data_IF_856131599952
#
_entry.id   IF_856131599952
#
_cell.length_a   1.000
_cell.length_b   1.000
_cell.length_c   1.000
_cell.angle_alpha   90.00
_cell.angle_beta   90.00
_cell.angle_gamma   90.00
#
_symmetry.space_group_name_H-M   'P 1'
#
loop_
_entity.id
_entity.type
_entity.pdbx_description
1 polymer ?
#
# COMPACT_ATOMS: atom_id res chain seq x y z
N UNK A 1 6.90 -4.54 0.65
CA UNK A 1 7.18 -3.49 -0.15
C UNK A 1 6.33 -1.77 0.47
N UNK A 2 7.36 -1.16 1.03
CA UNK A 2 7.05 -0.09 1.47
C UNK A 2 7.65 1.01 1.12
N UNK A 3 7.89 1.11 -0.74
CA UNK A 3 8.30 1.59 -1.66
C UNK A 3 7.01 3.14 -2.30
N UNK A 4 7.10 4.46 -2.19
CA UNK A 4 8.50 4.97 -1.44
C UNK A 4 8.51 5.47 -0.21
N UNK A 5 9.56 5.19 0.56
CA UNK A 5 9.30 5.04 1.73
C UNK A 5 8.54 6.57 2.43
N UNK A 6 8.99 7.49 1.42
CA UNK A 6 8.61 9.09 1.51
C UNK A 6 7.03 9.17 1.43
N UNK A 7 6.03 8.20 0.86
CA UNK A 7 5.03 8.03 1.16
C UNK A 7 4.82 7.08 1.73
N UNK A 8 4.85 5.74 2.05
CA UNK A 8 4.63 4.42 3.13
C UNK A 8 4.84 4.94 4.34
N UNK A 9 5.71 5.83 4.90
CA UNK A 9 6.07 5.59 6.23
C UNK A 9 6.22 7.28 6.97
N UNK A 10 5.64 8.28 5.71
CA UNK A 10 5.92 9.63 5.85
C UNK A 10 5.44 9.83 7.53
N UNK A 11 6.10 11.07 8.25
CA UNK A 11 5.46 11.21 9.24
C UNK A 11 5.55 9.96 10.76
N UNK A 12 6.11 8.70 10.34
CA UNK A 12 6.15 7.95 11.37
C UNK A 12 7.50 7.94 12.69
N UNK A 13 8.12 8.81 11.99
CA UNK A 13 9.42 9.39 12.91
C UNK A 13 9.31 10.56 13.56
N UNK A 14 7.92 11.61 13.13
CA UNK A 14 8.19 12.97 13.61
C UNK A 14 8.10 13.83 12.43
N UNK A 15 8.19 15.14 12.22
CA UNK A 15 8.29 15.82 10.92
C UNK A 15 8.98 15.30 9.85
N UNK A 16 8.68 14.74 9.18
CA UNK A 16 9.10 14.56 7.76
C UNK A 16 8.97 15.55 6.61
N UNK A 17 9.84 16.44 6.44
CA UNK A 17 9.64 17.77 4.93
C UNK A 17 9.74 16.38 3.84
N UNK A 18 9.84 15.43 3.61
CA UNK A 18 9.94 14.82 2.46
C UNK A 18 8.57 14.15 2.47
N UNK A 19 7.37 14.01 3.07
CA UNK A 19 5.98 13.48 2.88
C UNK A 19 5.82 14.15 1.27
N UNK A 20 5.09 13.11 0.61
CA UNK A 20 4.31 12.94 -0.94
C UNK A 20 3.11 12.86 -0.76
N UNK A 21 2.10 13.19 -1.62
CA UNK A 21 0.85 12.38 -1.68
C UNK A 21 1.26 11.24 -3.05
N UNK A 22 -0.23 10.55 -3.17
CA UNK A 22 -0.18 9.28 -3.98
C UNK A 22 -0.75 10.19 -5.54
N UNK A 23 -0.18 10.07 -6.58
CA UNK A 23 -0.77 10.98 -7.65
C UNK A 23 0.10 12.35 -7.94
N UNK A 24 1.02 12.84 -7.03
CA UNK A 24 1.99 13.53 -6.60
C UNK A 24 3.58 13.37 -7.39
N UNK A 25 4.10 14.32 -8.08
CA UNK A 25 5.37 14.81 -8.93
C UNK A 25 6.67 14.16 -7.33
N UNK A 26 7.09 13.53 -7.78
CA UNK A 26 8.23 13.25 -6.93
C UNK A 26 9.40 14.07 -7.18
N UNK A 27 10.51 14.38 -6.14
CA UNK A 27 11.82 14.81 -6.38
C UNK A 27 12.20 14.05 -7.54
N UNK A 28 12.63 14.59 -8.37
CA UNK A 28 13.15 14.03 -9.98
C UNK A 28 12.23 13.91 -10.81
N UNK A 29 11.24 14.28 -10.87
CA UNK A 29 10.15 14.13 -11.84
C UNK A 29 9.20 13.34 -12.17
N UNK A 30 9.32 11.88 -11.50
CA UNK A 30 8.83 10.51 -11.64
C UNK A 30 7.05 10.88 -10.57
N UNK A 31 6.05 10.96 -11.44
CA UNK A 31 4.59 10.78 -11.02
C UNK A 31 4.65 9.55 -10.11
N UNK A 32 4.18 9.74 -8.80
CA UNK A 32 3.86 8.22 -8.09
C UNK A 32 2.91 8.22 -8.03
N UNK A 33 2.53 7.26 -9.10
CA UNK A 33 0.98 6.35 -9.09
C UNK A 33 1.30 5.03 -9.95
N UNK A 34 0.09 4.11 -10.49
CA UNK A 34 -0.42 2.75 -10.59
C UNK A 34 1.39 2.66 -11.42
N UNK A 35 1.62 3.04 -12.71
CA UNK A 35 2.63 3.20 -13.14
C UNK A 35 4.01 3.08 -12.92
N UNK A 36 4.54 3.85 -11.68
CA UNK A 36 5.01 3.54 -11.12
C UNK A 36 5.40 2.22 -9.68
N UNK A 37 3.99 2.58 -9.39
CA UNK A 37 4.21 0.83 -8.81
C UNK A 37 4.46 -0.54 -9.56
N UNK A 38 3.66 -0.36 -10.72
CA UNK A 38 4.61 -1.00 -12.00
C UNK A 38 5.92 -1.66 -12.47
N UNK A 39 6.37 -0.52 -12.83
CA UNK A 39 7.78 -0.25 -13.10
C UNK A 39 8.82 -0.73 -11.85
N UNK A 40 8.49 -0.12 -10.67
CA UNK A 40 9.25 -0.66 -9.38
C UNK A 40 8.65 -2.49 -9.28
N UNK A 41 8.13 -2.42 -9.74
CA UNK A 41 7.78 -4.42 -9.87
C UNK A 41 8.64 -4.68 -10.95
N UNK A 42 8.68 -4.47 -11.88
CA UNK A 42 8.61 -5.17 -13.25
C UNK A 42 9.96 -5.74 -13.03
N UNK A 43 11.13 -5.68 -12.22
CA UNK A 43 12.41 -6.96 -12.25
C UNK A 43 12.11 -7.90 -11.67
N UNK A 44 11.02 -7.74 -10.74
CA UNK A 44 10.56 -9.25 -9.68
C UNK A 44 9.47 -10.02 -10.97
N UNK A 45 8.63 -9.16 -11.74
CA UNK A 45 7.83 -9.99 -12.51
C UNK A 45 8.45 -10.67 -13.71
N UNK A 46 9.59 -9.97 -13.98
CA UNK A 46 10.59 -10.22 -15.19
C UNK A 46 11.37 -11.82 -14.72
N UNK A 47 11.37 -11.91 -13.41
CA UNK A 47 12.44 -12.94 -12.87
C UNK A 47 11.23 -14.23 -12.32
N UNK A 48 9.79 -13.69 -12.13
CA UNK A 48 9.22 -14.41 -12.36
C UNK A 48 8.74 -15.54 -13.55
N UNK A 49 8.72 -14.95 -14.54
CA UNK A 49 8.60 -15.68 -16.08
C UNK A 49 9.83 -16.14 -16.62
N UNK A 50 10.81 -15.70 -16.35
CA UNK A 50 11.90 -16.23 -16.97
C UNK A 50 12.20 -17.79 -16.10
N UNK A 51 12.03 -17.68 -14.40
CA UNK A 51 12.34 -18.72 -14.07
C UNK A 51 11.00 -19.83 -13.62
N UNK A 52 10.01 -19.22 -13.69
CA UNK A 52 8.59 -19.89 -13.34
C UNK A 52 8.17 -19.86 -12.20
N UNK A 53 8.86 -19.33 -10.99
CA UNK A 53 8.93 -18.96 -9.60
C UNK A 53 7.15 -18.35 -9.35
N UNK A 54 6.71 -18.74 -8.27
CA UNK A 54 5.93 -18.54 -7.39
C UNK A 54 6.34 -17.09 -6.72
N UNK A 55 5.79 -16.21 -6.66
CA UNK A 55 6.34 -14.82 -5.84
C UNK A 55 4.55 -14.56 -4.97
N UNK A 56 5.34 -13.89 -3.91
CA UNK A 56 4.06 -13.74 -2.69
C UNK A 56 5.14 -11.99 -1.79
N UNK A 57 4.28 -11.68 -1.86
CA UNK A 57 4.30 -10.25 -1.49
C UNK A 57 4.13 -10.40 0.24
N UNK A 58 5.29 -10.46 0.76
CA UNK A 58 5.20 -10.57 2.50
C UNK A 58 4.11 -9.61 3.12
N UNK A 59 4.93 -8.27 2.42
CA UNK A 59 4.21 -6.98 3.72
C UNK A 59 4.39 -6.01 2.18
N UNK A 60 3.07 -5.07 2.61
CA UNK A 60 3.17 -4.05 1.72
C UNK A 60 1.80 -2.98 2.80
N UNK A 61 2.25 -1.74 2.53
CA UNK A 61 1.18 -0.86 3.13
C UNK A 61 1.46 0.84 2.71
N UNK A 62 0.27 1.67 3.35
CA UNK A 62 0.66 2.77 3.26
C UNK A 62 0.06 3.59 4.85
N UNK A 63 0.58 4.45 5.32
CA UNK A 63 -0.08 5.24 6.57
C UNK A 63 -1.39 5.92 6.27
N UNK A 64 -1.99 5.82 7.41
CA UNK A 64 -2.92 6.79 7.72
C UNK A 64 -3.39 7.73 7.23
N UNK A 65 -2.25 8.61 7.37
CA UNK A 65 -2.87 10.03 7.44
C UNK A 65 -1.74 10.56 5.61
N UNK A 66 -1.09 9.48 4.95
CA UNK A 66 -0.63 9.67 3.94
C UNK A 66 -2.24 9.94 2.67
N UNK A 67 -1.95 11.08 2.31
CA UNK A 67 -2.78 11.36 1.19
C UNK A 67 -2.85 10.02 -0.10
N UNK A 68 -3.79 9.91 -0.63
CA UNK A 68 -4.17 8.62 -1.95
C UNK A 68 -3.74 7.49 -1.32
N UNK A 69 -3.66 6.91 0.24
CA UNK A 69 -3.12 5.85 0.60
C UNK A 69 -4.34 4.94 0.50
N UNK A 70 -5.53 4.94 0.25
CA UNK A 70 -6.35 4.11 -0.69
C UNK A 70 -6.42 3.59 -1.76
N UNK A 71 -6.06 4.39 -2.78
CA UNK A 71 -6.01 4.82 -3.70
C UNK A 71 -4.59 3.57 -3.75
N UNK A 72 -3.31 3.98 -3.32
CA UNK A 72 -2.22 3.05 -3.76
C UNK A 72 -2.35 1.75 -3.40
N UNK A 73 -3.24 1.32 -2.24
CA UNK A 73 -3.29 0.07 -1.91
C UNK A 73 -4.41 -0.90 -2.98
N UNK A 74 -5.25 -0.07 -3.50
CA UNK A 74 -5.74 -0.51 -4.84
C UNK A 74 -4.97 -0.92 -5.70
N UNK A 75 -3.91 0.30 -6.21
CA UNK A 75 -3.31 -0.08 -6.98
C UNK A 75 -2.23 -1.72 -6.61
N UNK A 76 -1.41 -1.01 -5.62
CA UNK A 76 -0.68 -2.47 -5.72
C UNK A 76 -1.58 -3.76 -5.55
N UNK A 77 -2.44 -3.93 -4.76
CA UNK A 77 -3.77 -4.93 -4.88
C UNK A 77 -4.12 -5.56 -6.59
N UNK A 78 -4.06 -4.53 -7.39
CA UNK A 78 -4.73 -5.11 -8.43
C UNK A 78 -3.15 -5.75 -9.32
N UNK A 79 -2.02 -4.98 -8.89
CA UNK A 79 -1.42 -5.20 -9.75
C UNK A 79 -0.59 -6.56 -9.61
N UNK A 80 -1.04 -6.83 -7.66
CA UNK A 80 0.09 -8.25 -7.93
C UNK A 80 -1.52 -9.40 -8.17
N UNK A 81 -2.19 -9.12 -7.71
CA UNK A 81 -3.55 -9.99 -8.65
C UNK A 81 -3.57 -10.16 -10.03
N UNK A 82 -3.58 -9.28 -10.88
CA UNK A 82 -2.78 -9.65 -12.35
C UNK A 82 -2.03 -10.18 -12.48
N UNK A 83 -1.04 -10.30 -11.81
CA UNK A 83 0.82 -10.43 -11.70
C UNK A 83 0.23 -12.50 -11.14
N UNK A 84 -0.66 -12.65 -10.13
CA UNK A 84 -1.07 -13.91 -9.67
C UNK A 84 -0.24 -14.27 -8.73
N UNK A 85 -0.19 -12.84 -7.72
CA UNK A 85 0.94 -12.86 -6.73
C UNK A 85 -0.08 -12.89 -5.39
N UNK A 86 0.36 -13.92 -4.64
CA UNK A 86 -0.14 -14.09 -2.88
C UNK A 86 -0.15 -12.49 -2.45
N UNK A 87 -0.37 -12.18 -1.51
CA UNK A 87 -0.04 -10.66 -0.60
C UNK A 87 -0.81 -11.20 0.38
N UNK A 88 0.40 -10.29 1.61
CA UNK A 88 -0.07 -10.47 2.96
C UNK A 88 -0.43 -8.58 3.07
N UNK A 89 -1.49 -8.15 3.63
CA UNK A 89 -1.62 -6.42 4.33
C UNK A 89 -0.71 -6.13 5.36
N UNK A 90 0.09 -5.66 5.74
CA UNK A 90 0.77 -4.83 7.00
C UNK A 90 0.12 -3.97 7.23
N UNK A 91 0.12 -3.53 8.66
CA UNK A 91 -0.20 -3.99 9.75
C UNK A 91 -1.41 -3.78 10.31
N UNK A 92 -2.32 -4.97 10.02
CA UNK A 92 -3.59 -5.16 11.09
C UNK A 92 -3.33 -5.19 12.33
N UNK A 93 -3.86 -4.04 12.98
CA UNK A 93 -3.77 -4.23 14.85
C UNK A 93 -2.71 -4.19 15.26
N UNK A 94 -1.42 -4.05 14.82
CA UNK A 94 0.32 -4.16 15.27
C UNK A 94 0.27 -2.50 15.27
N UNK A 95 0.63 -1.85 14.48
CA UNK A 95 0.70 -0.63 14.60
C UNK A 95 -0.36 0.45 14.03
N UNK A 96 -1.06 1.36 14.90
CA UNK A 96 -2.14 2.20 14.79
C UNK A 96 -1.88 3.08 13.57
N UNK A 97 -0.69 3.31 12.88
CA UNK A 97 -0.01 4.11 11.22
C UNK A 97 -0.87 2.97 10.06
N UNK A 98 -0.85 1.61 10.37
CA UNK A 98 -1.10 1.23 8.82
C UNK A 98 -2.44 0.34 9.20
N UNK A 99 -2.97 0.56 10.62
CA UNK A 99 -4.26 -0.33 11.21
C UNK A 99 -5.24 0.08 10.21
N UNK A 100 -6.25 -0.40 9.49
CA UNK A 100 -7.18 -0.28 8.47
C UNK A 100 -8.41 0.04 9.63
N UNK A 101 -8.31 -0.39 10.55
CA UNK A 101 -9.73 0.34 12.07
C UNK A 101 -8.86 1.57 12.44
N UNK A 102 -8.21 1.90 11.92
CA UNK A 102 -7.82 3.36 12.81
C UNK A 102 -8.38 4.81 11.52
N UNK A 103 -9.06 5.81 11.95
CA UNK A 103 -9.18 6.30 10.73
C UNK A 103 -8.09 7.22 10.25
N UNK A 104 -8.47 7.75 8.89
CA UNK A 104 -7.30 8.32 8.56
C UNK A 104 -7.07 9.88 8.77
N UNK A 105 -6.68 10.21 10.23
CA UNK A 105 -6.38 10.76 10.78
C UNK A 105 -4.56 11.34 11.13
N UNK A 106 -4.21 12.63 11.16
CA UNK A 106 -3.26 12.55 11.38
C UNK A 106 -2.33 11.78 12.22
N UNK A 107 -0.84 11.52 12.60
CA UNK A 107 -0.45 10.77 13.90
C UNK A 107 -1.49 10.63 15.26
N UNK A 108 -1.38 11.88 15.43
CA UNK A 108 -2.03 11.85 17.18
C UNK A 108 -2.74 12.82 16.73
N UNK A 109 -4.64 12.80 17.25
CA UNK A 109 -5.04 11.56 18.09
C UNK A 109 -4.88 10.01 17.31
N UNK A 110 -5.16 8.94 18.05
CA UNK A 110 -5.12 7.67 17.48
C UNK A 110 -6.82 7.36 17.66
N UNK A 111 -7.64 7.27 16.86
CA UNK A 111 -9.42 7.26 17.31
C UNK A 111 -9.55 5.86 15.90
N UNK A 112 -10.41 4.98 16.51
CA UNK A 112 -10.82 3.64 16.05
C UNK A 112 -11.82 4.47 15.10
N UNK A 113 -12.02 4.26 13.76
CA UNK A 113 -13.04 4.15 12.71
C UNK A 113 -14.61 3.59 13.04
N UNK A 114 -15.84 4.59 13.22
CA UNK A 114 -16.77 3.54 13.41
C UNK A 114 -17.47 3.36 12.14
N UNK A 115 -16.57 3.71 11.17
CA UNK A 115 -17.36 2.71 9.67
C UNK A 115 -16.23 2.29 9.26
N UNK A 116 -16.51 1.44 8.39
CA UNK A 116 -15.23 0.73 7.10
C UNK A 116 -14.44 2.21 6.18
N UNK A 117 -13.42 2.12 6.33
CA UNK A 117 -11.80 2.77 5.92
C UNK A 117 -12.13 2.18 4.60
N UNK A 118 -11.74 3.67 3.99
CA UNK A 118 -11.72 3.29 2.47
C UNK A 118 -10.59 2.71 1.91
N UNK A 119 -9.23 2.86 2.61
CA UNK A 119 -8.12 1.54 2.98
C UNK A 119 -9.08 0.22 3.28
N UNK A 120 -9.24 0.18 4.23
CA UNK A 120 -10.37 -1.13 4.43
C UNK A 120 -11.10 -2.05 3.69
N UNK A 121 -11.98 -1.10 2.61
CA UNK A 121 -12.69 -1.14 1.86
C UNK A 121 -11.75 -1.81 0.25
N UNK A 122 -10.26 -1.17 0.17
CA UNK A 122 -9.41 -1.18 -0.57
C UNK A 122 -8.91 -2.72 -0.62
N UNK A 123 -8.66 -3.06 0.62
CA UNK A 123 -8.27 -4.32 0.95
C UNK A 123 -9.13 -5.44 1.04
N UNK A 124 -10.02 -5.32 1.53
CA UNK A 124 -11.08 -6.30 1.64
C UNK A 124 -11.74 -6.53 -0.03
N UNK A 125 -11.92 -5.58 -0.46
CA UNK A 125 -12.29 -5.96 -1.97
C UNK A 125 -11.61 -7.55 -2.87
N UNK A 126 -10.13 -7.62 -2.97
CA UNK A 126 -9.57 -8.60 -2.94
C UNK A 126 -9.58 -10.05 -2.31
N UNK A 127 -10.01 -9.98 -1.17
CA UNK A 127 -9.84 -10.70 0.01
C UNK A 127 -11.50 -11.75 -0.11
N UNK A 128 -12.69 -10.74 -0.51
CA UNK A 128 -13.35 -11.24 -0.56
C UNK A 128 -14.02 -12.06 -1.63
N UNK A 129 -12.75 -12.06 -3.05
CA UNK A 129 -12.90 -12.73 -4.20
C UNK A 129 -12.47 -14.25 -3.69
N UNK A 130 -11.48 -14.14 -2.98
CA UNK A 130 -10.89 -15.28 -2.31
C UNK A 130 -12.23 -16.42 -2.26
N UNK A 131 -12.27 -17.69 -2.81
CA UNK A 131 -13.44 -18.28 -2.92
C UNK A 131 -13.35 -19.02 -1.69
N UNK A 132 -13.97 -19.73 -0.57
CA UNK A 132 -13.57 -20.80 0.28
C UNK A 132 -13.00 -21.87 -0.53
N UNK A 133 -12.49 -22.46 -0.16
CA UNK A 133 -11.90 -23.96 -0.25
C UNK A 133 -12.85 -25.09 -0.38
#
# INVERSE_FOLDING_TARGET
MSTPHAFTHQQVGGNNPDAISYNATMPGGTLLNKAYVRSYLQRIRDFQLAFRVPVYIGEFSAVRWADGAAQYLTDCTSIFEEFGWDWTYHAYREYDGWSLEIQNLPRSPVTKATVETDRATAIRYWLNQNLSP
#
